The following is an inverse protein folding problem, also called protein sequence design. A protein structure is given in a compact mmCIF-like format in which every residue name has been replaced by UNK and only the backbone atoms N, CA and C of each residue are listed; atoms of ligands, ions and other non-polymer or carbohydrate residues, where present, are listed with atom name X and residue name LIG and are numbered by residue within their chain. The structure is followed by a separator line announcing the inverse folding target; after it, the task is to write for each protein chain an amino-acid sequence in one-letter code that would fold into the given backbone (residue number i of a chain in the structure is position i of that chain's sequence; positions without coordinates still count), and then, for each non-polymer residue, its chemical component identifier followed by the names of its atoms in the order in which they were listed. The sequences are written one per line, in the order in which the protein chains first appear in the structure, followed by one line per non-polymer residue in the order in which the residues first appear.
data_IF_389238785531
#
_entry.id   IF_389238785531
#
_cell.length_a   1.000
_cell.length_b   1.000
_cell.length_c   1.000
_cell.angle_alpha   90.00
_cell.angle_beta   90.00
_cell.angle_gamma   90.00
#
_symmetry.space_group_name_H-M   'P 1'
#
loop_
_entity.id
_entity.type
_entity.pdbx_description
1 polymer ?
#
# COMPACT_ATOMS: atom_id res chain seq x y z
N UNK A 1 43.62 -1.05 -32.05
CA UNK A 1 43.54 -1.43 -30.49
C UNK A 1 43.84 -1.44 -29.48
N UNK A 2 44.14 -0.18 -28.62
CA UNK A 2 45.25 -0.46 -28.00
C UNK A 2 45.44 1.56 -27.84
N UNK A 3 44.97 2.43 -27.09
CA UNK A 3 45.51 3.21 -26.62
C UNK A 3 44.10 4.55 -25.86
N UNK A 4 43.93 3.76 -24.75
CA UNK A 4 43.23 4.20 -23.62
C UNK A 4 43.72 3.86 -22.49
N UNK A 5 44.88 3.99 -21.85
CA UNK A 5 45.82 3.85 -20.71
C UNK A 5 47.17 4.82 -20.62
N UNK A 6 46.46 5.65 -19.43
CA UNK A 6 46.98 6.94 -19.00
C UNK A 6 46.78 8.53 -19.92
N UNK A 7 45.01 8.57 -19.52
CA UNK A 7 44.37 9.98 -19.18
C UNK A 7 45.09 9.84 -17.83
N UNK A 8 45.34 11.19 -17.39
CA UNK A 8 45.35 11.96 -16.32
C UNK A 8 44.02 12.05 -15.63
N UNK A 9 43.85 11.91 -13.90
CA UNK A 9 42.74 12.22 -13.34
C UNK A 9 41.74 13.71 -13.49
N UNK A 10 43.05 14.49 -13.51
CA UNK A 10 43.20 16.06 -14.05
C UNK A 10 42.51 16.40 -15.82
N UNK A 11 42.99 15.74 -16.61
CA UNK A 11 42.13 15.33 -18.46
C UNK A 11 41.14 15.01 -18.04
N UNK A 12 40.60 13.89 -17.24
CA UNK A 12 38.94 13.46 -17.11
C UNK A 12 38.37 14.46 -16.09
N UNK A 13 39.10 15.30 -15.80
CA UNK A 13 38.08 16.48 -15.09
C UNK A 13 37.77 17.55 -15.58
N UNK A 14 38.91 18.36 -16.72
CA UNK A 14 38.67 18.86 -17.36
C UNK A 14 37.98 19.26 -18.55
N UNK A 15 37.73 17.12 -18.90
CA UNK A 15 36.81 17.21 -20.44
C UNK A 15 35.48 16.04 -19.43
N UNK A 16 35.12 16.76 -18.34
CA UNK A 16 33.86 16.15 -18.12
C UNK A 16 32.84 17.24 -18.10
N UNK A 17 31.55 16.79 -18.34
CA UNK A 17 30.68 17.52 -18.66
C UNK A 17 30.06 18.08 -17.33
N UNK A 18 29.56 19.63 -16.94
CA UNK A 18 29.26 19.91 -15.79
C UNK A 18 28.09 19.08 -15.06
N UNK A 19 27.32 18.42 -15.58
CA UNK A 19 25.98 17.21 -15.43
C UNK A 19 27.18 15.97 -14.44
N UNK A 20 28.26 15.68 -14.87
CA UNK A 20 29.09 14.53 -14.51
C UNK A 20 29.66 14.95 -12.92
N UNK A 21 30.25 16.58 -13.26
CA UNK A 21 30.93 17.19 -11.92
C UNK A 21 29.77 16.95 -10.76
N UNK A 22 28.74 17.51 -11.14
CA UNK A 22 27.32 17.65 -10.29
C UNK A 22 26.95 16.30 -9.64
N UNK A 23 26.79 15.45 -10.87
CA UNK A 23 26.46 14.22 -10.11
C UNK A 23 27.40 13.13 -8.94
N UNK A 24 29.04 13.27 -9.52
CA UNK A 24 30.03 13.13 -8.54
C UNK A 24 30.12 14.15 -6.96
N UNK A 25 29.57 15.28 -7.54
CA UNK A 25 29.48 16.14 -5.75
C UNK A 25 27.98 15.73 -5.29
N UNK A 26 27.23 15.79 -6.23
CA UNK A 26 26.21 14.68 -5.33
C UNK A 26 26.37 13.54 -4.57
N UNK A 27 26.90 12.52 -5.02
CA UNK A 27 27.76 11.04 -4.72
C UNK A 27 28.36 11.34 -3.40
N UNK A 28 28.83 12.41 -3.46
CA UNK A 28 29.38 12.50 -2.32
C UNK A 28 28.83 12.80 -1.07
N UNK A 29 27.91 13.48 -1.01
CA UNK A 29 26.85 13.89 0.32
C UNK A 29 25.83 12.36 0.86
N UNK A 30 26.53 12.14 2.12
CA UNK A 30 25.49 10.29 2.47
C UNK A 30 24.15 10.80 2.58
N UNK A 31 23.88 12.30 2.79
CA UNK A 31 22.43 12.56 3.03
C UNK A 31 21.80 12.69 1.62
N UNK A 32 22.46 13.28 0.57
CA UNK A 32 21.42 13.48 -0.57
C UNK A 32 21.25 12.26 -1.20
N UNK A 33 22.38 11.56 -0.68
CA UNK A 33 22.33 9.78 -1.31
C UNK A 33 20.61 9.17 -0.96
N UNK A 34 21.04 9.53 0.56
CA UNK A 34 19.89 8.77 1.26
C UNK A 34 18.34 9.29 1.04
N UNK A 35 18.14 10.68 1.12
CA UNK A 35 16.81 11.56 0.84
C UNK A 35 16.58 11.27 -0.68
N UNK A 36 17.33 11.17 -2.18
CA UNK A 36 17.79 10.72 -3.32
C UNK A 36 17.06 9.67 -3.23
N UNK A 37 17.66 8.67 -2.59
CA UNK A 37 16.77 7.32 -2.48
C UNK A 37 15.22 6.78 -2.03
N UNK A 38 15.38 7.82 -0.93
CA UNK A 38 13.29 7.60 -0.37
C UNK A 38 12.82 8.09 -1.50
N UNK A 39 13.20 9.58 -1.58
CA UNK A 39 12.42 9.73 -3.00
C UNK A 39 11.64 9.13 -4.69
N UNK A 40 13.00 8.43 -4.09
CA UNK A 40 12.84 7.27 -5.57
C UNK A 40 12.07 6.50 -5.09
N UNK A 41 11.95 5.55 -4.28
CA UNK A 41 11.23 4.86 -3.78
C UNK A 41 9.75 5.52 -3.88
N UNK A 42 9.58 6.76 -3.16
CA UNK A 42 8.35 7.05 -3.11
C UNK A 42 7.16 7.51 -4.80
N UNK A 43 8.35 7.74 -5.13
CA UNK A 43 8.20 8.07 -6.79
C UNK A 43 7.84 6.34 -7.50
N UNK A 44 8.30 5.48 -7.28
CA UNK A 44 7.92 4.08 -7.88
C UNK A 44 7.01 3.60 -7.27
N UNK A 45 6.23 3.74 -5.82
CA UNK A 45 5.17 3.72 -5.22
C UNK A 45 4.14 3.78 -5.86
N UNK A 46 4.08 5.65 -6.05
CA UNK A 46 3.26 6.39 -6.41
C UNK A 46 2.92 6.21 -8.14
N UNK A 47 4.08 5.47 -9.12
CA UNK A 47 3.61 5.44 -10.19
C UNK A 47 3.23 3.67 -10.64
N UNK A 48 3.35 2.82 -9.30
CA UNK A 48 2.83 1.30 -9.32
C UNK A 48 1.82 1.57 -8.37
N UNK A 49 1.12 2.64 -8.14
CA UNK A 49 0.22 2.64 -7.03
C UNK A 49 -1.03 1.50 -7.39
N UNK A 50 -1.24 1.57 -8.26
CA UNK A 50 -2.32 0.69 -8.61
C UNK A 50 -2.06 -0.84 -8.63
N UNK A 51 -0.59 -1.22 -9.08
CA UNK A 51 -0.54 -2.84 -7.91
C UNK A 51 -0.44 -2.75 -6.59
N UNK A 52 0.10 -1.46 -6.13
CA UNK A 52 0.12 -1.65 -4.60
C UNK A 52 -1.19 -1.76 -3.25
N UNK A 53 -2.12 -0.77 -4.50
CA UNK A 53 -3.47 -0.49 -3.44
C UNK A 53 -4.40 -1.78 -3.48
N UNK A 54 -4.33 -1.98 -2.06
CA UNK A 54 -5.36 -3.15 -1.79
C UNK A 54 -6.97 -2.96 -2.28
N UNK A 55 -7.75 -1.80 -2.43
CA UNK A 55 -8.61 -1.58 -2.68
C UNK A 55 -8.75 -0.51 -3.79
N UNK A 56 -9.87 -0.17 -4.72
CA UNK A 56 -10.51 0.21 -5.95
C UNK A 56 -10.65 1.87 -5.36
N UNK A 57 -9.69 2.44 -5.65
CA UNK A 57 -10.34 4.06 -5.09
C UNK A 57 -12.05 4.41 -5.45
N UNK A 58 -12.66 3.91 -6.60
CA UNK A 58 -14.31 3.85 -6.62
C UNK A 58 -15.04 3.03 -6.04
N UNK A 59 -14.27 2.15 -4.88
CA UNK A 59 -15.50 1.02 -4.15
C UNK A 59 -15.83 1.26 -2.85
N UNK A 60 -16.77 2.32 -2.52
CA UNK A 60 -17.45 2.73 -1.29
C UNK A 60 -18.61 2.30 -0.94
N UNK A 61 -18.11 2.28 0.44
CA UNK A 61 -18.86 1.26 1.17
C UNK A 61 -19.91 2.43 2.13
N UNK A 62 -20.83 3.13 1.71
CA UNK A 62 -22.06 3.65 2.51
C UNK A 62 -22.95 3.01 3.88
N UNK A 63 -23.46 1.73 3.44
CA UNK A 63 -23.62 1.34 4.35
C UNK A 63 -23.12 0.62 5.66
N UNK A 64 -21.90 1.14 5.73
CA UNK A 64 -21.22 0.99 6.42
C UNK A 64 -20.02 1.98 7.31
N UNK A 65 -20.35 3.67 7.06
CA UNK A 65 -19.58 4.59 7.76
C UNK A 65 -18.92 4.43 8.97
N UNK A 66 -20.22 4.49 10.22
CA UNK A 66 -20.11 4.35 11.27
C UNK A 66 -19.73 3.42 12.19
N UNK A 67 -19.89 2.37 11.17
CA UNK A 67 -19.89 0.71 11.70
C UNK A 67 -18.80 0.52 12.69
N UNK A 68 -18.65 0.00 13.87
CA UNK A 68 -17.88 -0.05 14.66
C UNK A 68 -16.57 -1.46 14.12
N UNK A 69 -15.54 -1.52 14.68
CA UNK A 69 -14.18 -2.25 14.25
C UNK A 69 -15.25 -3.67 14.09
N UNK A 70 -15.13 -4.74 13.50
CA UNK A 70 -15.71 -6.30 13.47
C UNK A 70 -14.73 -6.69 14.10
N UNK A 71 -15.39 -7.46 15.43
CA UNK A 71 -15.02 -8.23 16.66
C UNK A 71 -14.20 -9.59 15.58
N UNK A 72 -13.21 -10.23 15.70
CA UNK A 72 -12.34 -11.76 15.14
C UNK A 72 -12.97 -12.52 17.05
N UNK A 73 -13.80 -13.82 16.05
CA UNK A 73 -14.24 -15.15 16.88
C UNK A 73 -13.46 -15.76 16.59
N UNK A 74 -13.39 -16.70 17.62
CA UNK A 74 -12.45 -18.37 17.43
C UNK A 74 -13.60 -19.19 17.66
N UNK A 75 -14.65 -19.00 18.81
CA UNK A 75 -15.37 -19.67 19.72
C UNK A 75 -17.03 -19.36 19.16
N UNK A 76 -17.88 -19.86 19.14
CA UNK A 76 -19.32 -20.15 18.74
C UNK A 76 -20.09 -21.17 19.74
N UNK A 77 -21.08 -21.21 19.21
CA UNK A 77 -22.42 -21.73 19.84
C UNK A 77 -21.89 -23.63 19.84
N UNK A 78 -21.18 -23.94 18.54
CA UNK A 78 -20.94 -25.08 18.25
C UNK A 78 -19.23 -25.60 18.66
N UNK A 79 -18.55 -25.08 19.34
CA UNK A 79 -17.36 -24.89 19.21
C UNK A 79 -16.38 -24.38 18.64
N UNK A 80 -14.77 -24.79 19.06
CA UNK A 80 -13.78 -24.02 18.98
C UNK A 80 -13.93 -23.96 17.39
N UNK A 81 -13.62 -23.14 16.48
CA UNK A 81 -12.98 -23.45 14.94
C UNK A 81 -11.82 -22.65 14.70
N UNK A 82 -10.72 -23.43 13.91
CA UNK A 82 -9.20 -23.15 13.97
C UNK A 82 -8.97 -22.12 12.76
N UNK A 83 -9.79 -21.61 12.09
CA UNK A 83 -10.30 -20.46 11.38
C UNK A 83 -10.67 -19.54 11.91
N UNK A 84 -10.25 -18.02 11.74
CA UNK A 84 -11.17 -17.08 12.30
C UNK A 84 -11.79 -16.86 11.57
N UNK A 85 -13.47 -16.17 12.20
CA UNK A 85 -14.42 -15.39 11.66
C UNK A 85 -15.00 -14.57 12.39
N UNK A 86 -16.01 -13.85 11.71
CA UNK A 86 -16.36 -12.55 11.84
C UNK A 86 -17.99 -13.19 11.78
N UNK A 87 -18.62 -12.17 12.54
CA UNK A 87 -20.07 -12.63 11.84
C UNK A 87 -20.91 -11.38 11.15
N UNK A 88 -21.90 -11.53 10.34
CA UNK A 88 -22.22 -10.62 9.87
C UNK A 88 -23.00 -9.52 10.57
N UNK A 89 -22.57 -8.01 10.08
CA UNK A 89 -23.34 -7.24 10.51
C UNK A 89 -25.22 -6.80 10.14
N UNK A 90 -26.03 -6.61 10.98
CA UNK A 90 -27.59 -6.26 10.68
C UNK A 90 -26.87 -4.58 10.94
N UNK A 91 -27.58 -3.43 10.26
CA UNK A 91 -27.91 -1.81 10.60
C UNK A 91 -29.40 -2.22 10.49
N UNK A 92 -29.46 -1.74 11.42
CA UNK A 92 -30.66 -1.30 12.13
C UNK A 92 -31.24 0.30 12.83
N UNK A 93 -32.38 1.18 12.11
CA UNK A 93 -32.40 1.71 12.59
C UNK A 93 -33.67 2.21 13.54
N UNK A 94 -33.06 2.94 14.31
CA UNK A 94 -34.28 3.11 15.71
C UNK A 94 -35.01 4.05 15.22
N UNK A 95 -36.18 4.08 15.86
CA UNK A 95 -37.53 4.63 15.07
C UNK A 95 -37.36 6.29 16.03
N UNK A 96 -36.95 5.98 17.26
CA UNK A 96 -37.14 7.28 18.19
C UNK A 96 -36.23 7.74 18.08
N UNK A 97 -35.17 7.24 18.03
CA UNK A 97 -33.93 8.38 18.59
C UNK A 97 -32.95 8.83 16.75
N UNK A 98 -33.74 7.89 15.39
CA UNK A 98 -33.21 8.06 13.92
C UNK A 98 -31.77 7.54 13.59
N UNK A 99 -31.00 7.18 14.99
CA UNK A 99 -29.85 6.65 15.62
C UNK A 99 -29.50 5.40 14.52
N UNK A 100 -28.38 4.86 13.71
CA UNK A 100 -27.92 3.70 13.17
C UNK A 100 -27.42 2.90 14.50
N UNK A 101 -28.10 1.70 14.74
CA UNK A 101 -27.27 0.58 15.29
C UNK A 101 -27.34 -0.47 14.55
N UNK A 102 -25.46 -0.98 15.02
CA UNK A 102 -25.01 -1.77 14.43
C UNK A 102 -25.35 -2.89 14.97
N UNK A 103 -26.02 -4.28 15.00
CA UNK A 103 -25.93 -5.03 15.83
C UNK A 103 -25.31 -6.59 15.24
N UNK A 104 -24.82 -7.57 15.96
CA UNK A 104 -23.96 -8.57 15.14
C UNK A 104 -24.97 -9.76 14.96
N UNK A 105 -25.08 -10.13 13.75
CA UNK A 105 -26.34 -10.96 13.59
C UNK A 105 -25.19 -12.48 12.97
N UNK A 106 -25.50 -13.28 14.72
CA UNK A 106 -25.18 -14.90 14.56
C UNK A 106 -25.55 -16.13 13.83
N UNK A 107 -26.11 -15.42 12.85
CA UNK A 107 -26.77 -16.28 11.83
C UNK A 107 -25.96 -16.43 10.56
N UNK A 108 -25.34 -15.67 10.30
CA UNK A 108 -24.08 -15.59 9.49
C UNK A 108 -22.81 -15.72 9.84
N UNK A 109 -22.02 -16.11 9.18
CA UNK A 109 -20.61 -16.45 9.90
C UNK A 109 -19.55 -16.13 8.84
N UNK A 110 -18.69 -15.28 8.70
CA UNK A 110 -17.73 -15.21 7.67
C UNK A 110 -16.27 -15.34 7.96
N UNK A 111 -15.59 -16.56 7.35
CA UNK A 111 -14.16 -17.32 7.34
C UNK A 111 -13.53 -16.20 7.19
N UNK A 112 -12.33 -16.06 8.26
CA UNK A 112 -11.41 -14.85 7.47
C UNK A 112 -10.35 -15.78 6.60
N UNK A 113 -10.27 -15.39 5.34
CA UNK A 113 -9.74 -16.32 4.14
C UNK A 113 -7.97 -15.23 3.89
N UNK A 114 -6.79 -15.68 3.78
CA UNK A 114 -5.87 -15.27 3.82
C UNK A 114 -5.12 -15.39 2.02
N UNK A 115 -5.18 -14.32 1.39
CA UNK A 115 -4.93 -14.49 -0.09
C UNK A 115 -5.74 -14.68 -1.14
N UNK A 116 -6.59 -13.53 -0.52
CA UNK A 116 -7.72 -13.63 -1.33
C UNK A 116 -7.54 -12.77 -2.48
N UNK A 117 -7.66 -12.90 -3.71
CA UNK A 117 -8.10 -11.98 -4.32
C UNK A 117 -8.27 -11.03 -4.18
N UNK A 118 -8.01 -9.87 -4.22
CA UNK A 118 -8.27 -7.99 -4.26
C UNK A 118 -8.99 -7.65 -5.41
N UNK A 119 -9.67 -6.78 -5.28
CA UNK A 119 -10.23 -6.18 -6.70
C UNK A 119 -9.31 -5.77 -8.02
N UNK A 120 -10.32 -6.21 -8.87
CA UNK A 120 -9.42 -6.01 -10.22
C UNK A 120 -8.45 -4.51 -10.58
N UNK A 121 -7.43 -4.67 -10.62
CA UNK A 121 -6.63 -3.37 -10.94
C UNK A 121 -6.41 -3.58 -12.86
N UNK A 122 -5.91 -2.54 -13.16
CA UNK A 122 -5.65 -1.91 -14.90
C UNK A 122 -4.42 -1.49 -14.38
N UNK A 123 -3.40 -2.08 -15.22
CA UNK A 123 -2.05 -1.03 -14.80
C UNK A 123 -2.20 0.14 -16.28
N UNK A 124 -2.39 1.36 -15.48
CA UNK A 124 -2.31 2.65 -16.07
C UNK A 124 -4.00 2.19 -17.23
N UNK A 125 -4.88 1.80 -16.29
CA UNK A 125 -6.25 1.25 -17.31
C UNK A 125 -5.65 1.10 -18.39
N UNK A 126 -4.68 -0.02 -18.91
CA UNK A 126 -4.36 -0.29 -19.92
C UNK A 126 -4.67 -1.58 -19.97
#
# INVERSE_FOLDING_TARGET
MKEKDGMSAEERYYMASQWQLMWRKFRKHKLALLGGSILAVFYVLAILCEFFSPYDIYKRYPDYIYCPPQRIHFFDEGGFHPRPFVYGIKQEMDPVTWETRFTEDKAKKYPICFFVRGDEYKLWNL
#
